data_IF_172631699253
#
_entry.id   IF_172631699253
#
_cell.length_a   1.000
_cell.length_b   1.000
_cell.length_c   1.000
_cell.angle_alpha   90.00
_cell.angle_beta   90.00
_cell.angle_gamma   90.00
#
_symmetry.space_group_name_H-M   'P 1'
#
loop_
_entity.id
_entity.type
_entity.pdbx_description
1 polymer ?
#
# COMPACT_ATOMS: atom_id res chain seq x y z
N UNK A 1 -10.14 14.73 -17.42
CA UNK A 1 -9.19 14.10 -17.33
C UNK A 1 -9.09 12.74 -17.13
N UNK A 2 -8.53 11.97 -18.15
CA UNK A 2 -8.20 10.26 -18.08
C UNK A 2 -6.85 9.76 -17.41
N UNK A 3 -6.15 10.75 -17.05
CA UNK A 3 -4.14 10.86 -16.53
C UNK A 3 -3.34 12.37 -16.60
N UNK A 4 -2.84 12.26 -15.95
CA UNK A 4 -1.76 12.98 -16.00
C UNK A 4 -0.27 12.03 -15.91
N UNK A 5 0.68 11.99 -17.03
CA UNK A 5 2.04 11.69 -17.01
C UNK A 5 2.76 12.60 -16.49
N UNK A 6 4.06 12.53 -16.38
CA UNK A 6 5.27 12.61 -16.21
C UNK A 6 6.25 12.48 -14.65
N UNK A 7 7.29 13.15 -15.66
CA UNK A 7 8.81 12.28 -13.95
C UNK A 7 8.50 12.74 -12.70
N UNK A 8 7.56 13.84 -12.63
CA UNK A 8 7.68 14.67 -11.47
C UNK A 8 6.67 13.82 -10.71
N UNK A 9 5.29 12.98 -11.33
CA UNK A 9 4.66 12.21 -10.49
C UNK A 9 5.01 11.72 -8.93
N UNK A 10 6.40 11.00 -10.02
CA UNK A 10 7.15 9.96 -8.93
C UNK A 10 8.11 10.52 -8.43
N UNK A 11 8.43 11.76 -7.99
CA UNK A 11 9.19 12.41 -7.40
C UNK A 11 8.65 12.32 -5.56
N UNK A 12 8.71 11.84 -4.46
CA UNK A 12 8.09 11.56 -3.34
C UNK A 12 7.52 13.40 -2.61
N UNK A 13 8.52 14.13 -3.30
CA UNK A 13 8.54 15.45 -2.61
C UNK A 13 7.44 15.82 -3.70
N UNK A 14 6.78 15.41 -4.55
CA UNK A 14 5.76 16.18 -4.78
C UNK A 14 4.40 16.22 -4.48
N UNK A 15 3.66 17.18 -3.73
CA UNK A 15 2.31 16.51 -3.19
C UNK A 15 1.34 16.49 -4.26
N UNK A 16 1.16 15.67 -4.73
CA UNK A 16 -0.03 14.85 -5.98
C UNK A 16 -1.43 15.55 -5.63
N UNK A 17 -1.67 15.14 -4.28
CA UNK A 17 -2.82 16.06 -3.48
C UNK A 17 -3.03 17.20 -3.61
N UNK A 18 -1.89 18.22 -3.54
CA UNK A 18 -2.15 19.26 -3.81
C UNK A 18 -2.30 19.64 -4.90
N UNK A 19 -1.32 19.27 -5.76
CA UNK A 19 -1.98 19.54 -7.50
C UNK A 19 -3.68 18.70 -8.30
N UNK A 20 -4.07 17.93 -7.01
CA UNK A 20 -5.29 17.53 -7.68
C UNK A 20 -5.99 18.85 -7.26
N UNK A 21 -5.73 18.88 -5.69
CA UNK A 21 -6.69 20.64 -5.40
C UNK A 21 -6.35 21.46 -6.22
N UNK A 22 -5.62 22.04 -6.62
CA UNK A 22 -5.35 23.30 -7.28
C UNK A 22 -6.28 22.71 -8.97
N UNK A 23 -6.22 21.55 -9.55
CA UNK A 23 -6.85 20.73 -10.56
C UNK A 23 -8.09 21.56 -10.40
N UNK A 24 -8.88 21.05 -9.21
CA UNK A 24 -10.20 20.92 -8.96
C UNK A 24 -10.81 22.45 -8.94
N UNK A 25 -9.67 23.16 -8.24
CA UNK A 25 -10.40 24.72 -8.21
C UNK A 25 -10.12 25.30 -9.55
N UNK A 26 -9.44 24.98 -10.40
CA UNK A 26 -9.31 25.14 -11.96
C UNK A 26 -10.26 24.40 -12.58
N UNK A 27 -11.51 24.25 -12.11
CA UNK A 27 -12.92 23.67 -12.86
C UNK A 27 -12.45 22.37 -13.48
N UNK A 28 -11.32 21.30 -13.05
CA UNK A 28 -11.17 20.23 -13.95
C UNK A 28 -11.31 18.93 -12.59
N UNK A 29 -12.07 18.37 -13.45
CA UNK A 29 -12.87 16.81 -12.14
C UNK A 29 -11.49 16.49 -12.04
N UNK A 30 -11.43 15.67 -11.12
CA UNK A 30 -10.21 15.28 -10.52
C UNK A 30 -10.64 14.04 -9.08
N UNK A 31 -10.64 13.04 -8.83
CA UNK A 31 -10.47 12.06 -7.79
C UNK A 31 -10.05 12.52 -6.42
N UNK A 32 -10.61 13.48 -6.15
CA UNK A 32 -10.28 13.09 -4.54
C UNK A 32 -10.68 12.52 -3.01
N UNK A 33 -9.59 12.29 -1.81
CA UNK A 33 -10.59 11.75 -0.66
C UNK A 33 -11.58 12.49 -0.56
N UNK A 34 -12.38 12.33 -0.39
CA UNK A 34 -13.26 13.38 0.67
C UNK A 34 -14.28 12.12 1.49
N UNK A 35 -14.23 12.44 2.58
CA UNK A 35 -14.32 11.13 3.84
C UNK A 35 -15.84 11.23 4.19
N UNK A 36 -16.28 9.98 4.14
CA UNK A 36 -17.91 9.88 4.56
C UNK A 36 -17.62 9.90 5.95
N UNK A 37 -16.61 9.53 6.77
CA UNK A 37 -16.80 9.41 8.47
C UNK A 37 -15.91 10.54 8.81
N UNK A 38 -16.37 11.13 9.40
CA UNK A 38 -15.20 12.36 10.58
C UNK A 38 -14.31 11.17 11.54
N UNK A 39 -12.88 12.03 11.95
CA UNK A 39 -12.71 11.29 13.51
C UNK A 39 -13.07 11.17 13.95
N UNK A 40 -14.42 12.27 14.45
CA UNK A 40 -15.19 11.97 15.80
C UNK A 40 -15.92 10.88 15.81
N UNK A 41 -16.16 10.47 14.88
CA UNK A 41 -17.14 8.88 14.67
C UNK A 41 -16.51 8.11 14.62
N UNK A 42 -15.56 8.14 14.98
CA UNK A 42 -14.04 6.67 15.34
C UNK A 42 -14.04 6.57 16.75
N UNK A 43 -13.89 4.95 17.37
CA UNK A 43 -14.46 4.93 18.57
C UNK A 43 -12.45 4.80 19.16
N UNK A 44 -11.81 5.36 19.80
CA UNK A 44 -10.52 5.83 20.22
C UNK A 44 -10.44 4.89 20.87
N UNK A 45 -9.18 4.61 21.06
CA UNK A 45 -8.47 3.82 22.68
C UNK A 45 -7.81 4.72 23.37
N UNK A 46 -7.38 4.03 24.70
CA UNK A 46 -7.15 4.74 25.79
C UNK A 46 -6.15 5.97 25.73
N UNK A 47 -5.51 6.00 24.58
CA UNK A 47 -4.18 6.67 23.87
C UNK A 47 -5.18 8.21 23.09
N UNK A 48 -6.38 8.30 22.77
CA UNK A 48 -6.83 8.62 21.89
C UNK A 48 -6.37 8.37 20.03
N UNK A 49 -6.24 7.11 20.41
CA UNK A 49 -5.88 6.68 18.84
C UNK A 49 -6.71 5.36 18.07
N UNK A 50 -6.40 5.04 17.02
CA UNK A 50 -7.26 4.31 16.24
C UNK A 50 -6.20 3.37 15.74
N UNK A 51 -6.28 1.97 16.08
CA UNK A 51 -5.22 1.27 15.15
C UNK A 51 -5.36 0.85 13.34
N UNK A 52 -4.41 0.61 12.67
CA UNK A 52 -4.87 0.65 10.82
C UNK A 52 -4.43 -0.37 11.03
N UNK A 53 -5.01 -1.46 10.20
CA UNK A 53 -4.32 -2.51 9.36
C UNK A 53 -4.23 -2.29 8.11
N UNK A 54 -2.84 -2.37 7.55
CA UNK A 54 -2.49 -2.12 6.11
C UNK A 54 -2.42 -2.70 5.24
N UNK A 55 -2.95 -3.21 4.03
CA UNK A 55 -3.46 -4.18 2.79
C UNK A 55 -2.62 -3.44 2.20
N UNK A 56 -1.93 -4.58 1.30
CA UNK A 56 -1.44 -4.16 -0.19
C UNK A 56 -3.06 -4.34 -1.09
N UNK A 57 -3.11 -2.86 -1.92
CA UNK A 57 -4.46 -3.25 -3.02
C UNK A 57 -4.23 -4.10 -3.86
N UNK A 58 -3.40 -4.74 -4.11
CA UNK A 58 -3.58 -5.51 -5.23
C UNK A 58 -3.35 -7.05 -5.04
N UNK A 59 -2.83 -7.37 -3.93
CA UNK A 59 -3.21 -9.14 -3.53
C UNK A 59 -3.39 -9.67 -2.11
N UNK A 60 -3.89 -8.03 -1.37
CA UNK A 60 -4.58 -8.14 0.16
C UNK A 60 -3.78 -8.57 0.85
N UNK A 61 -2.71 -8.36 0.52
CA UNK A 61 -1.46 -9.07 2.03
C UNK A 61 -1.61 -8.02 2.58
N UNK A 62 -1.76 -8.41 4.12
CA UNK A 62 -1.37 -7.31 5.22
C UNK A 62 0.20 -7.32 5.57
N UNK A 63 0.23 -6.10 5.43
CA UNK A 63 1.72 -5.36 5.66
C UNK A 63 2.34 -5.19 6.37
N UNK A 64 1.64 -4.56 7.42
CA UNK A 64 1.68 -3.99 9.00
C UNK A 64 0.35 -3.49 9.50
N UNK A 65 0.51 -3.26 11.02
CA UNK A 65 -0.34 -2.48 11.68
C UNK A 65 0.34 -1.27 12.22
N UNK A 66 -0.21 -0.13 12.62
CA UNK A 66 0.69 1.10 12.92
C UNK A 66 -0.73 1.79 13.77
N UNK A 67 -0.60 2.96 13.66
CA UNK A 67 -1.68 3.48 14.84
C UNK A 67 -1.90 5.13 14.56
N UNK A 68 -2.91 5.68 14.33
CA UNK A 68 -3.54 7.23 13.67
C UNK A 68 -3.71 7.77 15.06
N UNK A 69 -3.26 9.19 15.48
CA UNK A 69 -4.06 10.12 15.69
C UNK A 69 -4.95 10.96 15.12
N UNK A 70 -5.30 11.87 15.38
CA UNK A 70 -6.74 13.14 14.42
C UNK A 70 -5.68 14.02 13.28
N UNK A 71 -4.61 14.16 13.72
CA UNK A 71 -3.65 14.84 13.08
C UNK A 71 -2.95 14.31 11.83
N UNK A 72 -2.45 12.71 11.96
CA UNK A 72 -1.89 11.83 11.34
C UNK A 72 -3.62 11.03 10.19
N UNK A 73 -4.42 11.63 10.93
CA UNK A 73 -5.51 10.95 9.77
C UNK A 73 -5.88 12.03 8.73
N UNK A 74 -5.92 13.46 9.75
CA UNK A 74 -5.90 14.74 8.49
C UNK A 74 -4.79 14.39 7.18
N UNK A 75 -3.63 14.15 7.68
CA UNK A 75 -2.09 14.58 6.97
C UNK A 75 -2.55 13.44 5.83
N UNK A 76 -3.34 12.12 6.54
CA UNK A 76 -3.84 10.84 5.30
C UNK A 76 -4.29 11.31 4.31
N UNK A 77 -5.66 11.87 4.85
CA UNK A 77 -6.72 11.95 3.92
C UNK A 77 -5.75 13.57 2.75
N UNK A 78 -5.57 14.08 3.29
CA UNK A 78 -4.89 15.87 2.42
C UNK A 78 -3.80 15.48 1.43
N UNK A 79 -3.48 14.62 1.87
CA UNK A 79 -1.94 14.13 1.23
C UNK A 79 -2.00 12.64 0.27
N UNK A 80 -2.69 11.85 0.92
CA UNK A 80 -3.06 10.52 0.21
C UNK A 80 -2.07 9.59 0.62
N UNK A 81 -0.76 9.93 1.16
CA UNK A 81 0.38 8.94 1.84
C UNK A 81 0.02 8.74 2.90
N UNK A 82 -0.20 7.29 3.15
CA UNK A 82 -0.37 6.99 4.73
C UNK A 82 0.75 7.45 5.38
N UNK A 83 0.25 8.26 6.78
CA UNK A 83 0.97 8.96 7.96
C UNK A 83 0.34 8.45 9.36
N UNK A 84 1.37 8.17 10.11
CA UNK A 84 0.73 7.85 11.57
C UNK A 84 1.63 8.49 12.65
N UNK A 85 0.44 8.07 13.81
CA UNK A 85 1.39 8.46 15.00
C UNK A 85 2.41 7.45 15.76
N UNK A 86 3.52 7.74 15.25
CA UNK A 86 4.93 6.72 16.12
C UNK A 86 4.79 7.21 17.66
N UNK A 87 4.41 5.66 18.27
CA UNK A 87 3.86 6.16 19.55
C UNK A 87 5.42 6.13 20.69
N UNK A 88 6.91 5.31 20.40
CA UNK A 88 8.10 5.62 20.95
C UNK A 88 8.63 6.41 20.04
N UNK A 89 8.07 7.40 19.24
CA UNK A 89 8.75 8.86 19.42
C UNK A 89 8.20 10.25 19.65
N UNK A 90 6.88 9.25 19.65
CA UNK A 90 5.62 10.57 19.94
C UNK A 90 5.61 11.87 18.68
N UNK A 91 5.36 11.32 17.62
CA UNK A 91 5.73 11.94 16.55
C UNK A 91 4.81 11.54 15.49
N UNK A 92 4.67 12.32 14.24
CA UNK A 92 4.02 12.04 13.07
C UNK A 92 5.13 11.75 12.07
N UNK A 93 4.97 10.46 11.49
CA UNK A 93 5.32 9.65 10.87
C UNK A 93 4.48 9.47 9.13
N UNK A 94 5.04 9.95 8.43
CA UNK A 94 4.78 9.37 6.74
C UNK A 94 5.37 8.21 6.53
N UNK A 95 4.94 7.05 6.54
CA UNK A 95 5.62 5.95 5.82
C UNK A 95 6.41 6.20 4.49
N UNK A 96 7.48 6.38 4.24
CA UNK A 96 8.37 5.69 3.14
C UNK A 96 9.12 7.45 2.91
N UNK A 97 8.80 8.50 3.58
CA UNK A 97 9.45 9.50 3.36
C UNK A 97 10.79 9.96 3.19
N UNK A 98 11.82 8.60 3.98
CA UNK A 98 13.19 8.94 4.24
C UNK A 98 13.32 7.58 3.12
N UNK A 99 12.69 6.69 3.36
CA UNK A 99 13.35 5.31 2.66
C UNK A 99 12.97 5.23 1.07
N UNK A 100 11.95 6.06 0.92
CA UNK A 100 11.04 6.08 -0.78
C UNK A 100 10.27 4.85 -0.66
N UNK A 101 10.19 4.12 0.43
CA UNK A 101 8.89 3.00 0.65
C UNK A 101 7.65 3.69 1.05
N UNK A 102 6.85 4.16 0.45
CA UNK A 102 5.87 5.38 0.39
C UNK A 102 4.91 4.40 0.06
N UNK A 103 3.28 4.37 0.86
CA UNK A 103 2.31 3.92 0.93
C UNK A 103 1.14 5.05 0.41
N UNK A 104 0.63 4.74 -0.70
CA UNK A 104 -0.35 5.46 -1.66
C UNK A 104 -2.06 5.18 -1.50
N UNK A 105 -2.38 5.73 -0.60
CA UNK A 105 -3.82 5.56 -0.11
C UNK A 105 -4.77 4.74 -1.24
N UNK A 106 -5.26 4.25 -1.28
CA UNK A 106 -6.84 3.97 -2.21
C UNK A 106 -7.94 3.52 -1.82
N UNK A 107 -7.64 3.16 -0.26
CA UNK A 107 -9.19 3.23 0.20
C UNK A 107 -8.80 3.31 1.98
N UNK A 108 -9.71 3.90 2.81
CA UNK A 108 -9.60 3.54 4.34
C UNK A 108 -11.44 3.31 4.55
N UNK A 109 -11.10 2.00 5.37
CA UNK A 109 -12.45 1.59 5.94
C UNK A 109 -12.58 1.29 7.07
N UNK A 110 -13.60 2.25 8.37
CA UNK A 110 -13.67 1.62 9.47
C UNK A 110 -14.33 0.16 9.46
N UNK A 111 -13.88 -0.65 10.47
CA UNK A 111 -14.85 -1.43 10.95
C UNK A 111 -16.14 -1.67 11.34
N UNK A 112 -16.98 -2.67 11.68
CA UNK A 112 -18.17 -2.51 12.09
C UNK A 112 -18.65 -1.38 13.42
N UNK A 113 -17.63 -1.59 14.08
CA UNK A 113 -17.77 -0.72 15.73
C UNK A 113 -16.77 0.41 15.33
N UNK A 114 -16.00 0.87 14.49
CA UNK A 114 -15.61 2.58 14.20
C UNK A 114 -14.41 2.47 14.87
N UNK A 115 -13.80 1.49 15.63
CA UNK A 115 -12.55 1.48 16.39
C UNK A 115 -10.96 0.82 15.82
N UNK A 116 -11.37 0.22 14.08
CA UNK A 116 -10.07 -0.08 13.40
C UNK A 116 -10.52 0.44 11.92
N UNK A 117 -9.53 0.83 11.42
CA UNK A 117 -9.32 1.09 10.08
C UNK A 117 -8.71 -0.15 9.23
N UNK A 118 -9.24 0.00 7.91
CA UNK A 118 -8.32 -1.06 7.15
C UNK A 118 -8.41 -0.36 5.88
N UNK A 119 -6.64 -0.24 5.83
CA UNK A 119 -6.36 1.13 4.60
C UNK A 119 -6.06 -0.24 3.52
N UNK A 120 -6.28 0.00 2.51
CA UNK A 120 -5.65 -0.49 1.27
C UNK A 120 -4.68 0.46 0.46
N UNK A 121 -3.36 0.24 0.51
CA UNK A 121 -2.72 1.13 0.04
C UNK A 121 -1.80 0.86 -1.54
N UNK A 122 -1.27 1.32 -2.39
CA UNK A 122 -0.22 1.06 -2.94
C UNK A 122 1.11 0.92 -2.38
N UNK A 123 1.66 -0.14 -2.24
CA UNK A 123 2.94 -0.20 -1.29
C UNK A 123 4.26 -0.13 -2.28
N UNK A 124 4.95 0.87 -2.11
CA UNK A 124 6.16 1.24 -2.73
C UNK A 124 7.47 0.13 -1.99
N UNK A 125 8.35 -0.44 -3.17
CA UNK A 125 9.19 -1.43 -1.58
C UNK A 125 8.89 -2.14 -0.83
N UNK A 126 9.16 -2.42 0.04
CA UNK A 126 9.22 -3.43 1.28
C UNK A 126 8.29 -2.45 2.47
N UNK A 127 7.94 -2.37 2.94
CA UNK A 127 6.50 -2.50 3.92
C UNK A 127 7.60 -2.38 5.43
N UNK A 128 8.10 -3.43 5.63
CA UNK A 128 9.20 -3.89 6.55
C UNK A 128 10.41 -2.75 6.55
N UNK A 129 10.84 -2.32 7.92
CA UNK A 129 12.18 -1.77 8.13
C UNK A 129 13.31 -2.78 7.92
N UNK A 130 13.14 -4.25 8.25
CA UNK A 130 13.83 -5.29 7.73
C UNK A 130 14.11 -5.23 6.19
N UNK A 131 13.37 -5.03 5.22
CA UNK A 131 13.85 -4.66 3.75
C UNK A 131 12.47 -6.25 3.49
N UNK A 132 11.45 -6.65 3.94
CA UNK A 132 10.70 -7.29 4.14
C UNK A 132 9.46 -7.01 3.56
N UNK A 133 8.82 -7.61 2.64
CA UNK A 133 7.46 -6.80 1.92
C UNK A 133 6.47 -6.63 2.87
N UNK A 134 6.40 -7.66 3.88
CA UNK A 134 4.93 -7.50 4.98
C UNK A 134 5.90 -7.28 6.42
N UNK A 135 5.59 -7.29 7.32
CA UNK A 135 5.99 -7.15 8.74
C UNK A 135 5.63 -8.62 9.42
N UNK A 136 4.41 -9.33 9.14
CA UNK A 136 4.10 -10.37 9.20
C UNK A 136 4.70 -12.01 8.88
N UNK A 137 6.16 -11.92 9.16
CA UNK A 137 7.12 -13.19 8.76
C UNK A 137 7.41 -14.21 9.16
N UNK A 138 7.51 -13.54 10.59
CA UNK A 138 7.49 -14.82 11.86
C UNK A 138 6.17 -15.60 12.25
N UNK A 139 6.57 -16.60 11.76
CA UNK A 139 5.10 -17.82 12.13
C UNK A 139 5.65 -18.30 13.78
N UNK A 140 3.84 -17.33 14.34
CA UNK A 140 4.12 -17.92 16.02
C UNK A 140 3.73 -20.25 15.96
N UNK A 141 2.77 -20.18 14.91
CA UNK A 141 2.74 -21.84 14.50
C UNK A 141 2.83 -22.06 13.26
N UNK A 142 3.33 -22.95 12.69
CA UNK A 142 3.91 -23.31 11.66
C UNK A 142 3.16 -24.48 10.84
N UNK A 143 2.25 -24.36 10.15
CA UNK A 143 1.30 -25.11 9.06
C UNK A 143 2.05 -25.67 8.46
N UNK A 144 1.67 -27.17 8.23
CA UNK A 144 2.56 -27.59 6.74
C UNK A 144 1.97 -27.17 5.47
N UNK A 145 0.66 -26.49 5.36
CA UNK A 145 0.03 -26.56 4.27
C UNK A 145 0.54 -25.09 3.83
N UNK A 146 0.72 -25.05 2.34
CA UNK A 146 0.87 -23.42 1.64
C UNK A 146 -0.64 -22.61 0.82
N UNK A 147 -0.95 -21.48 1.62
CA UNK A 147 -1.87 -21.25 1.48
C UNK A 147 -1.35 -20.47 0.12
N UNK A 148 -2.52 -20.82 -0.96
CA UNK A 148 -1.95 -20.07 -2.13
C UNK A 148 -3.06 -18.86 -2.00
N UNK A 149 -2.76 -17.43 -2.47
CA UNK A 149 -3.77 -16.77 -2.55
C UNK A 149 -3.76 -16.27 -4.33
N UNK A 150 -4.91 -16.80 -4.52
CA UNK A 150 -5.64 -16.69 -6.31
C UNK A 150 -5.15 -15.51 -6.77
N UNK A 151 -4.86 -14.31 -6.11
CA UNK A 151 -4.79 -13.24 -6.64
C UNK A 151 -3.25 -13.23 -6.92
N UNK A 152 -2.20 -13.69 -5.87
CA UNK A 152 -0.70 -13.83 -6.66
C UNK A 152 -0.72 -14.87 -7.45
N UNK A 153 -1.30 -15.15 -8.35
CA UNK A 153 -1.46 -16.47 -9.60
C UNK A 153 -0.38 -16.07 -10.53
N UNK A 154 -0.77 -14.74 -11.21
CA UNK A 154 -0.41 -14.39 -12.19
C UNK A 154 1.16 -13.37 -12.00
N UNK A 155 1.59 -13.23 -10.50
CA UNK A 155 2.48 -12.55 -10.04
C UNK A 155 3.42 -13.66 -10.13
N UNK A 156 3.13 -15.41 -9.61
CA UNK A 156 3.69 -15.98 -9.62
C UNK A 156 4.08 -16.10 -10.74
N UNK A 157 3.33 -16.65 -11.68
CA UNK A 157 3.13 -17.12 -13.31
C UNK A 157 4.67 -16.14 -13.85
N UNK A 158 4.60 -15.07 -13.80
CA UNK A 158 5.15 -13.67 -14.09
C UNK A 158 6.50 -13.91 -13.51
N UNK A 159 6.55 -14.05 -12.51
CA UNK A 159 8.28 -14.35 -11.91
C UNK A 159 8.44 -15.67 -12.01
N UNK A 160 8.52 -16.98 -12.45
CA UNK A 160 8.48 -17.97 -13.46
C UNK A 160 9.16 -18.00 -14.56
N UNK A 161 8.12 -17.19 -15.74
CA UNK A 161 8.55 -16.52 -16.61
C UNK A 161 9.67 -15.80 -16.13
N UNK A 162 9.97 -15.05 -15.88
CA UNK A 162 11.23 -13.95 -15.32
C UNK A 162 12.69 -14.72 -15.35
N UNK A 163 12.70 -15.89 -14.35
CA UNK A 163 13.65 -16.66 -13.36
C UNK A 163 13.78 -17.37 -15.19
N UNK A 164 12.82 -18.36 -15.83
CA UNK A 164 13.29 -19.18 -16.77
C UNK A 164 14.23 -18.08 -17.97
N UNK A 165 13.65 -17.26 -18.20
CA UNK A 165 14.52 -16.18 -18.84
C UNK A 165 15.91 -15.64 -18.58
N UNK A 166 16.18 -15.78 -16.94
CA UNK A 166 17.44 -15.24 -16.42
C UNK A 166 18.27 -16.88 -16.31
N UNK A 167 17.79 -17.79 -16.14
CA UNK A 167 18.30 -19.44 -16.13
C UNK A 167 17.68 -20.67 -16.54
N UNK A 168 18.15 -20.55 -17.93
CA UNK A 168 16.79 -21.57 -18.45
C UNK A 168 17.17 -22.68 -17.78
N UNK A 169 16.17 -23.46 -17.82
CA UNK A 169 16.15 -25.45 -17.99
C UNK A 169 16.03 -25.78 -18.86
N UNK A 170 16.81 -27.35 -18.94
CA UNK A 170 16.85 -27.92 -20.68
C UNK A 170 15.10 -28.85 -20.62
N UNK A 171 14.29 -28.69 -19.16
CA UNK A 171 13.31 -29.39 -19.26
C UNK A 171 11.87 -28.18 -18.91
N UNK A 172 12.10 -26.87 -19.52
CA UNK A 172 11.37 -26.27 -19.13
C UNK A 172 10.32 -25.60 -20.33
N UNK A 173 8.98 -26.22 -20.41
CA UNK A 173 7.84 -26.17 -21.09
C UNK A 173 7.89 -24.56 -21.59
N UNK A 174 7.95 -23.75 -20.37
CA UNK A 174 8.34 -22.27 -20.90
C UNK A 174 9.27 -21.77 -21.02
N UNK A 175 10.62 -22.30 -21.38
CA UNK A 175 12.05 -22.42 -21.79
C UNK A 175 11.63 -22.55 -23.73
N UNK A 176 11.13 -23.66 -24.06
CA UNK A 176 10.93 -24.09 -24.82
C UNK A 176 9.39 -23.61 -25.82
N UNK A 177 8.64 -22.52 -24.94
CA UNK A 177 7.48 -21.93 -25.63
C UNK A 177 8.04 -20.42 -25.99
N UNK A 178 9.15 -19.70 -25.50
CA UNK A 178 9.82 -18.82 -25.24
C UNK A 178 11.13 -18.82 -26.47
N UNK A 179 11.80 -19.94 -26.78
CA UNK A 179 12.50 -20.28 -27.83
C UNK A 179 11.75 -20.28 -29.29
N UNK A 180 10.48 -21.14 -29.23
CA UNK A 180 9.53 -20.97 -30.52
C UNK A 180 9.10 -19.70 -31.06
N UNK A 181 8.73 -18.38 -29.77
CA UNK A 181 8.20 -17.37 -30.31
C UNK A 181 6.69 -18.30 -30.15
N UNK A 182 5.49 -16.67 -30.43
CA UNK A 182 4.14 -17.50 -30.08
C UNK A 182 4.12 -16.94 -31.70
N UNK A 183 3.47 -17.68 -32.48
CA UNK A 183 3.14 -17.72 -33.96
C UNK A 183 1.45 -17.49 -33.84
#
# INVERSE_FOLDING_TARGET
>A
LRGIAGEFINDPENDIMAIKTKLSDGGILVDNFTPDLKWSDLKLNSDGMVPVIVQDYRNEQVLMLAYMNEEAFNVTINSGRMTYWSRSRNELWTKGLTSGHLQYVKSLTADCDYDTILAKVSQVGAACHTGNRTCFFNNIVKKEYVEKNPLTVLESVYAVIVDRMKNPKEDSYTNAVMEKGID
#
